data_IF_899796377275
#
_entry.id   IF_899796377275
#
_cell.length_a   1.000
_cell.length_b   1.000
_cell.length_c   1.000
_cell.angle_alpha   90.00
_cell.angle_beta   90.00
_cell.angle_gamma   90.00
#
_symmetry.space_group_name_H-M   'P 1'
#
loop_
_entity.id
_entity.type
_entity.pdbx_description
1 polymer ?
#
# COMPACT_ATOMS: atom_id res chain seq x y z
N UNK A 1 17.36 26.49 -14.41
CA UNK A 1 17.68 25.57 -14.20
C UNK A 1 17.47 24.33 -12.91
N UNK A 2 16.23 23.45 -13.12
CA UNK A 2 16.07 22.24 -12.30
C UNK A 2 16.99 21.06 -12.06
N UNK A 3 17.60 21.05 -11.28
CA UNK A 3 18.62 20.23 -10.62
C UNK A 3 17.43 19.18 -9.27
N UNK A 4 17.21 18.03 -9.88
CA UNK A 4 17.12 16.79 -9.28
C UNK A 4 17.59 15.97 -8.54
N UNK A 5 17.74 16.00 -7.47
CA UNK A 5 19.18 15.43 -7.01
C UNK A 5 18.48 13.76 -6.15
N UNK A 6 18.84 12.34 -6.79
CA UNK A 6 17.95 11.09 -6.55
C UNK A 6 18.69 10.54 -5.12
N UNK A 7 19.40 10.96 -3.86
CA UNK A 7 19.77 11.11 -2.97
C UNK A 7 19.20 10.24 -1.76
N UNK A 8 18.28 9.34 -2.00
CA UNK A 8 17.90 8.07 -0.83
C UNK A 8 18.94 7.23 0.09
N UNK A 9 19.56 8.06 0.68
CA UNK A 9 20.39 7.22 2.02
C UNK A 9 21.16 6.04 2.17
N UNK A 10 22.37 5.89 2.25
CA UNK A 10 22.88 6.61 2.92
C UNK A 10 24.64 6.18 2.88
N UNK A 11 25.85 6.61 2.19
CA UNK A 11 26.87 6.32 2.75
C UNK A 11 27.52 8.02 2.58
N UNK A 12 27.92 8.69 3.68
CA UNK A 12 28.26 9.69 4.43
C UNK A 12 29.68 10.59 3.28
N UNK A 13 29.96 10.37 2.13
CA UNK A 13 30.67 10.37 1.20
C UNK A 13 30.90 10.28 -0.03
N UNK A 14 29.49 11.15 -0.65
CA UNK A 14 29.27 11.54 -2.05
C UNK A 14 28.96 11.92 -3.04
N UNK A 15 28.21 12.70 -2.26
CA UNK A 15 27.41 13.88 -2.76
C UNK A 15 28.14 14.88 -2.38
N UNK A 16 29.23 15.93 -2.13
CA UNK A 16 29.99 16.75 -1.76
C UNK A 16 29.86 17.55 -2.80
N UNK A 17 29.28 18.57 -3.19
CA UNK A 17 29.61 20.02 -3.48
C UNK A 17 30.65 20.21 -4.43
N UNK A 18 29.76 19.71 -5.47
CA UNK A 18 30.53 19.92 -7.12
C UNK A 18 29.81 20.80 -8.13
N UNK A 19 28.57 21.45 -7.85
CA UNK A 19 28.17 22.03 -8.73
C UNK A 19 27.74 23.46 -8.12
N UNK A 20 27.73 23.89 -7.15
CA UNK A 20 27.62 25.44 -7.05
C UNK A 20 28.56 26.58 -7.27
N UNK A 21 29.57 25.92 -7.82
CA UNK A 21 30.43 27.53 -8.36
C UNK A 21 30.41 27.47 -9.94
N UNK A 22 29.62 27.42 -10.29
CA UNK A 22 29.44 28.17 -11.71
C UNK A 22 28.18 29.25 -11.85
N UNK A 23 28.73 30.83 -11.95
CA UNK A 23 27.93 31.61 -12.21
C UNK A 23 27.03 31.44 -13.64
N UNK A 24 26.07 30.91 -13.97
CA UNK A 24 25.63 30.47 -15.14
C UNK A 24 24.59 32.28 -15.50
N UNK A 25 25.56 33.27 -15.82
CA UNK A 25 24.78 34.72 -16.44
C UNK A 25 23.92 33.89 -17.58
N UNK A 26 22.56 35.37 -17.77
CA UNK A 26 22.45 35.40 -19.12
C UNK A 26 21.17 34.60 -19.66
N UNK A 27 20.29 33.86 -18.79
CA UNK A 27 18.79 33.75 -19.69
C UNK A 27 18.13 34.15 -18.27
N UNK A 28 16.71 34.74 -18.60
CA UNK A 28 15.56 34.59 -17.50
C UNK A 28 14.85 33.48 -17.43
N UNK A 29 15.69 32.49 -17.15
CA UNK A 29 15.19 31.17 -16.50
C UNK A 29 15.00 30.53 -14.89
N UNK A 30 13.65 30.62 -14.79
CA UNK A 30 13.32 29.99 -13.61
C UNK A 30 14.29 29.29 -13.45
N UNK A 31 14.88 29.82 -11.88
CA UNK A 31 15.81 28.83 -11.54
C UNK A 31 15.09 28.05 -10.09
N UNK A 32 14.99 26.58 -9.80
CA UNK A 32 14.24 26.01 -9.05
C UNK A 32 14.73 24.63 -8.88
N UNK A 33 15.16 24.72 -7.32
CA UNK A 33 15.63 23.70 -6.87
C UNK A 33 15.02 22.83 -6.20
N UNK A 34 14.45 21.36 -6.15
CA UNK A 34 14.37 20.43 -6.31
C UNK A 34 14.78 19.17 -5.52
N UNK A 35 14.28 19.21 -4.02
CA UNK A 35 15.52 17.88 -3.23
C UNK A 35 14.23 16.60 -3.02
N UNK A 36 14.47 15.97 -3.59
CA UNK A 36 13.72 14.06 -3.58
C UNK A 36 14.61 13.52 -2.46
N UNK A 37 14.06 13.54 -1.89
CA UNK A 37 14.42 12.78 -0.13
C UNK A 37 13.51 11.44 0.05
N UNK A 38 14.40 10.48 -0.05
CA UNK A 38 13.62 9.19 0.80
C UNK A 38 14.18 9.32 1.81
N UNK A 39 13.18 9.30 2.72
CA UNK A 39 13.36 9.52 4.24
C UNK A 39 13.89 7.96 4.72
N UNK A 40 15.04 8.16 5.75
CA UNK A 40 15.23 7.33 6.45
C UNK A 40 15.19 7.54 8.09
N UNK A 41 15.22 6.74 9.28
CA UNK A 41 15.32 6.98 10.76
C UNK A 41 16.35 7.72 11.08
N UNK A 42 17.65 8.07 10.44
CA UNK A 42 18.95 8.37 10.81
C UNK A 42 19.64 9.96 10.02
N UNK A 43 18.39 10.63 9.87
CA UNK A 43 18.67 11.92 8.89
C UNK A 43 19.53 12.95 10.25
N UNK A 44 18.93 12.54 11.08
CA UNK A 44 19.05 14.07 12.34
C UNK A 44 20.94 14.70 13.01
N UNK A 45 21.73 13.95 12.19
CA UNK A 45 23.05 14.12 12.38
C UNK A 45 23.50 14.84 11.06
N UNK A 46 22.98 14.91 9.64
CA UNK A 46 23.35 15.12 8.58
C UNK A 46 23.91 16.57 8.56
N UNK A 47 24.11 17.12 7.80
CA UNK A 47 23.67 18.80 7.26
C UNK A 47 23.58 18.64 5.54
N UNK A 48 22.27 18.68 5.54
CA UNK A 48 21.71 18.85 4.44
C UNK A 48 20.82 19.81 4.17
N UNK A 49 19.68 19.93 3.31
CA UNK A 49 19.33 20.55 2.48
C UNK A 49 17.99 21.10 3.46
N UNK A 50 18.07 20.88 5.15
CA UNK A 50 16.95 21.10 5.73
C UNK A 50 17.74 22.22 6.30
N UNK A 51 18.71 22.73 6.36
CA UNK A 51 19.15 24.33 6.96
C UNK A 51 18.03 25.11 6.55
N UNK A 52 17.46 24.98 5.52
CA UNK A 52 16.83 25.93 4.79
C UNK A 52 15.58 26.40 5.26
N UNK A 53 14.84 24.93 5.52
CA UNK A 53 13.41 25.25 5.78
C UNK A 53 13.57 25.37 7.59
N UNK A 54 14.56 26.07 8.19
CA UNK A 54 14.24 26.21 9.61
C UNK A 54 14.68 24.99 10.37
N UNK A 55 15.12 24.66 11.40
CA UNK A 55 14.70 23.41 12.37
C UNK A 55 13.58 23.34 12.85
N UNK A 56 12.60 23.80 12.95
CA UNK A 56 11.60 23.68 13.78
C UNK A 56 11.04 23.03 13.44
N UNK A 57 10.76 23.57 11.81
CA UNK A 57 9.74 23.22 11.05
C UNK A 57 10.12 21.88 10.50
N UNK A 58 11.57 21.28 9.89
CA UNK A 58 12.03 20.24 9.78
C UNK A 58 11.86 19.00 10.53
N UNK A 59 12.32 19.41 11.70
CA UNK A 59 11.89 18.24 12.84
C UNK A 59 10.28 17.95 13.18
N UNK A 60 9.29 18.79 12.82
CA UNK A 60 7.94 18.65 12.74
C UNK A 60 7.29 17.89 11.46
N UNK A 61 8.01 18.14 10.21
CA UNK A 61 7.76 17.87 9.28
C UNK A 61 7.89 16.19 8.83
N UNK A 62 9.12 15.73 9.43
CA UNK A 62 9.99 14.86 9.60
C UNK A 62 9.12 14.21 10.36
N UNK A 63 9.01 14.42 11.68
CA UNK A 63 7.69 13.57 12.60
C UNK A 63 6.68 13.69 12.11
N UNK A 64 5.88 14.08 11.20
CA UNK A 64 4.53 14.27 11.01
C UNK A 64 4.95 13.29 9.51
N UNK A 65 5.68 13.06 9.16
CA UNK A 65 5.45 12.42 7.69
C UNK A 65 5.78 10.76 8.05
N UNK A 66 6.93 11.10 8.64
CA UNK A 66 7.19 9.41 9.88
C UNK A 66 6.10 8.88 10.46
N UNK A 67 5.34 9.71 11.41
CA UNK A 67 4.62 8.91 12.09
C UNK A 67 3.35 8.77 11.67
N UNK A 68 3.16 9.30 10.20
CA UNK A 68 1.67 9.11 10.25
C UNK A 68 0.40 9.90 10.44
N UNK A 69 0.94 10.82 11.87
CA UNK A 69 0.17 11.50 12.85
C UNK A 69 -0.94 12.59 11.64
N UNK A 70 -2.30 12.16 11.91
CA UNK A 70 -3.06 13.03 10.47
C UNK A 70 -3.77 14.40 11.52
N UNK A 71 -3.08 14.62 12.83
CA UNK A 71 -3.27 16.05 13.86
C UNK A 71 -1.78 16.63 13.59
N UNK A 72 -0.93 15.98 13.69
CA UNK A 72 0.57 16.64 13.73
C UNK A 72 0.35 17.49 11.76
N UNK A 73 -0.16 16.65 10.80
CA UNK A 73 -0.08 17.13 9.44
C UNK A 73 -1.11 18.04 9.30
N UNK A 74 -2.40 18.20 10.09
CA UNK A 74 -3.09 19.23 9.88
C UNK A 74 -2.89 20.43 10.33
N UNK A 75 -1.83 20.21 11.71
CA UNK A 75 -1.56 21.43 12.52
C UNK A 75 -0.30 22.28 11.37
N UNK A 76 0.64 21.45 10.55
CA UNK A 76 1.55 22.21 9.91
C UNK A 76 0.93 22.69 8.64
N UNK A 77 -0.68 22.13 8.19
CA UNK A 77 -1.24 22.56 6.56
C UNK A 77 -1.33 24.08 7.27
N UNK A 78 -2.08 23.79 8.47
CA UNK A 78 -2.70 24.52 9.00
C UNK A 78 -1.88 26.46 9.30
N UNK A 79 -0.97 25.86 9.54
CA UNK A 79 0.37 26.75 9.92
C UNK A 79 1.23 27.57 8.67
N UNK A 80 1.11 26.67 7.62
CA UNK A 80 2.08 26.97 6.61
C UNK A 80 1.21 26.76 5.26
N UNK A 81 0.82 27.29 4.34
CA UNK A 81 0.65 27.13 3.06
C UNK A 81 1.09 26.51 2.32
N UNK A 82 2.48 26.43 2.76
CA UNK A 82 3.78 26.14 1.54
C UNK A 82 4.11 24.40 1.95
N UNK A 83 3.50 23.73 2.83
CA UNK A 83 3.32 22.18 3.40
C UNK A 83 2.04 21.60 2.17
N UNK A 84 2.59 20.10 1.84
CA UNK A 84 1.58 19.55 1.32
C UNK A 84 1.50 18.23 2.26
N UNK A 85 0.95 17.28 2.75
CA UNK A 85 1.08 16.04 2.66
C UNK A 85 -0.58 15.30 1.85
N UNK A 86 0.37 14.39 1.26
CA UNK A 86 -0.15 13.35 0.30
C UNK A 86 -0.58 12.21 1.21
N UNK A 87 -1.36 11.38 1.53
CA UNK A 87 -1.27 10.03 1.89
C UNK A 87 -2.55 9.34 0.51
N UNK A 88 -1.68 8.31 0.22
CA UNK A 88 -2.54 7.50 -0.74
C UNK A 88 -2.77 5.52 -1.02
N UNK A 89 -3.04 5.26 -1.43
CA UNK A 89 -2.64 3.38 -1.49
C UNK A 89 -2.39 3.12 -2.98
N UNK A 90 -0.93 2.48 -3.15
CA UNK A 90 -0.70 2.22 -4.29
C UNK A 90 -0.66 0.64 -4.24
N UNK A 91 -0.86 0.04 -5.50
CA UNK A 91 -0.75 -1.56 -5.77
C UNK A 91 0.75 -1.95 -5.43
N UNK A 92 1.15 -3.00 -4.83
CA UNK A 92 2.52 -3.64 -5.16
C UNK A 92 2.25 -4.81 -4.80
N UNK A 93 2.98 -5.78 -5.83
CA UNK A 93 2.88 -7.28 -5.72
C UNK A 93 4.33 -7.53 -4.25
N UNK A 94 4.12 -8.68 -3.76
CA UNK A 94 4.64 -9.23 -2.86
C UNK A 94 4.82 -10.88 -2.77
N UNK A 95 5.67 -11.25 -2.86
CA UNK A 95 5.82 -12.88 -2.95
C UNK A 95 5.07 -13.93 -1.95
N UNK A 96 4.62 -15.03 -1.87
CA UNK A 96 4.21 -15.94 -1.29
C UNK A 96 5.10 -15.83 0.31
N UNK A 97 6.64 -15.91 -0.44
CA UNK A 97 7.63 -16.12 0.90
C UNK A 97 7.49 -14.62 1.76
N UNK A 98 7.68 -13.53 1.15
CA UNK A 98 7.64 -12.60 1.90
C UNK A 98 6.59 -12.02 2.90
N UNK A 99 5.66 -12.62 2.02
CA UNK A 99 3.79 -12.84 2.74
C UNK A 99 3.90 -13.34 4.16
N UNK A 100 4.58 -14.35 3.92
CA UNK A 100 4.82 -15.48 5.00
C UNK A 100 5.60 -14.86 6.38
N UNK A 101 7.02 -14.01 5.92
CA UNK A 101 8.32 -13.18 6.75
C UNK A 101 7.34 -12.30 7.32
N UNK A 102 6.64 -11.34 6.50
CA UNK A 102 5.80 -10.60 6.92
C UNK A 102 4.33 -10.91 7.99
N UNK A 103 4.15 -11.60 8.18
CA UNK A 103 2.97 -12.34 8.84
C UNK A 103 4.05 -12.67 10.45
N UNK A 104 5.03 -13.31 9.87
CA UNK A 104 5.94 -13.93 11.15
C UNK A 104 6.37 -12.84 11.66
N UNK A 105 7.10 -11.62 11.38
CA UNK A 105 7.42 -10.14 11.99
C UNK A 105 5.98 -9.73 13.35
N UNK A 106 5.20 -10.04 12.57
CA UNK A 106 3.68 -9.21 13.20
C UNK A 106 3.62 -10.49 14.60
N UNK A 107 3.53 -11.88 14.57
CA UNK A 107 3.57 -12.64 15.76
C UNK A 107 4.03 -13.14 15.78
N UNK A 108 5.78 -13.38 15.63
CA UNK A 108 6.28 -14.70 16.12
C UNK A 108 7.88 -14.40 15.42
N UNK A 109 8.52 -12.96 15.94
CA UNK A 109 9.90 -12.82 14.77
C UNK A 109 10.85 -13.70 14.90
N UNK A 110 10.80 -15.02 14.91
CA UNK A 110 11.57 -16.31 14.68
C UNK A 110 11.17 -17.66 13.99
N UNK A 111 11.62 -18.32 13.79
CA UNK A 111 11.62 -19.48 13.00
C UNK A 111 9.89 -20.27 13.28
N UNK A 112 9.32 -20.94 12.53
CA UNK A 112 7.92 -21.67 13.04
C UNK A 112 8.02 -22.53 14.13
N UNK A 113 9.26 -23.30 14.10
CA UNK A 113 9.39 -24.53 15.30
C UNK A 113 9.91 -23.34 16.78
N UNK A 114 10.04 -22.49 16.95
CA UNK A 114 10.49 -21.94 18.01
C UNK A 114 9.37 -21.81 18.66
N UNK A 115 9.07 -22.02 19.92
CA UNK A 115 7.83 -21.15 20.68
C UNK A 115 8.85 -20.19 21.64
N UNK A 116 9.84 -20.61 21.97
CA UNK A 116 10.08 -19.53 23.28
C UNK A 116 11.89 -19.10 22.46
N UNK A 117 12.13 -17.95 23.23
CA UNK A 117 13.04 -16.99 22.33
C UNK A 117 14.23 -18.07 22.09
N UNK A 118 14.66 -18.25 20.92
CA UNK A 118 15.78 -18.94 20.74
C UNK A 118 16.90 -18.67 21.33
N UNK A 119 17.64 -17.10 21.55
CA UNK A 119 18.80 -17.33 22.57
C UNK A 119 18.46 -17.94 23.99
N UNK A 120 17.33 -17.72 24.51
CA UNK A 120 17.52 -18.45 26.07
C UNK A 120 17.36 -20.10 26.07
N UNK A 121 17.24 -20.84 24.55
CA UNK A 121 17.47 -21.96 24.06
C UNK A 121 18.61 -22.55 23.86
N UNK A 122 19.36 -21.32 23.62
CA UNK A 122 20.83 -21.50 22.46
C UNK A 122 20.63 -22.07 21.31
N UNK A 123 19.66 -22.29 20.69
CA UNK A 123 18.97 -22.62 19.07
C UNK A 123 19.67 -21.89 17.95
N UNK A 124 20.50 -22.45 17.31
CA UNK A 124 19.96 -22.03 15.79
C UNK A 124 18.89 -21.52 15.21
N UNK A 125 18.69 -19.87 15.04
CA UNK A 125 17.47 -19.45 14.22
C UNK A 125 17.38 -18.61 13.38
N UNK A 126 16.85 -18.21 12.72
CA UNK A 126 16.22 -16.99 11.80
C UNK A 126 15.41 -16.00 12.81
N UNK A 127 16.12 -14.80 13.00
CA UNK A 127 14.94 -13.44 13.12
C UNK A 127 14.43 -12.82 12.05
N UNK A 128 13.59 -12.00 12.13
CA UNK A 128 12.71 -11.53 11.22
C UNK A 128 12.40 -10.06 11.84
N UNK A 129 13.00 -8.94 11.30
CA UNK A 129 13.09 -7.82 11.76
C UNK A 129 12.72 -6.88 10.47
N UNK A 130 11.51 -5.93 11.07
CA UNK A 130 11.12 -4.87 9.86
C UNK A 130 12.34 -3.46 9.89
N UNK A 131 12.41 -3.08 8.83
CA UNK A 131 13.31 -1.62 8.91
C UNK A 131 12.49 -0.72 7.70
N UNK A 132 12.57 0.54 8.26
CA UNK A 132 12.66 0.87 9.58
C UNK A 132 11.76 0.52 10.66
N UNK A 133 12.38 0.23 12.14
CA UNK A 133 11.44 0.07 13.20
C UNK A 133 10.19 0.65 13.56
N UNK A 134 9.80 1.89 12.83
CA UNK A 134 8.67 3.01 13.24
C UNK A 134 8.57 3.16 11.73
N UNK A 135 6.95 3.37 11.77
CA UNK A 135 6.06 3.05 12.07
C UNK A 135 5.41 2.12 11.37
N UNK A 136 5.08 0.84 11.55
CA UNK A 136 4.65 -0.19 10.76
C UNK A 136 3.57 0.26 10.14
N UNK A 137 3.48 0.75 8.86
CA UNK A 137 2.14 1.20 7.82
C UNK A 137 1.75 -0.50 7.79
N UNK A 138 0.50 -0.55 7.55
CA UNK A 138 -0.57 -2.18 7.32
C UNK A 138 -0.40 -1.75 5.77
N UNK A 139 -0.58 -2.78 5.20
CA UNK A 139 -0.55 -3.28 4.18
C UNK A 139 -2.00 -4.21 3.88
N UNK A 140 -2.87 -4.13 3.08
CA UNK A 140 -4.14 -4.59 2.91
C UNK A 140 -3.99 -5.86 1.96
N UNK A 141 -4.18 -7.05 1.81
CA UNK A 141 -4.49 -7.96 0.79
C UNK A 141 -5.51 -7.76 -0.10
N UNK A 142 -5.47 -7.73 -1.42
CA UNK A 142 -5.94 -7.20 -2.12
C UNK A 142 -6.84 -8.47 -2.88
N UNK A 143 -5.50 -9.31 -3.40
CA UNK A 143 -6.11 -10.27 -4.37
C UNK A 143 -4.63 -11.46 -4.17
N UNK A 144 -5.06 -12.60 -4.49
CA UNK A 144 -3.73 -13.25 -4.78
C UNK A 144 -3.81 -13.88 -6.55
N UNK A 145 -2.68 -13.69 -7.23
CA UNK A 145 -2.28 -13.78 -8.24
C UNK A 145 -2.15 -15.01 -8.68
N UNK A 146 -2.09 -16.09 -10.67
CA UNK A 146 -2.96 -17.17 -10.96
C UNK A 146 -1.67 -18.28 -10.62
N UNK A 147 -1.10 -18.15 -9.73
CA UNK A 147 0.08 -19.61 -9.02
C UNK A 147 -0.50 -19.46 -7.40
N UNK A 148 -0.78 -18.92 -6.68
CA UNK A 148 -1.15 -18.28 -5.38
C UNK A 148 0.74 -17.91 -5.36
N UNK A 149 1.82 -17.34 -5.63
CA UNK A 149 2.56 -16.87 -5.49
C UNK A 149 2.90 -15.81 -5.48
N UNK A 150 1.90 -14.60 -6.00
CA UNK A 150 2.47 -13.30 -5.90
C UNK A 150 0.93 -13.25 -5.26
N UNK A 151 1.13 -12.20 -4.31
CA UNK A 151 0.06 -11.61 -3.43
C UNK A 151 0.10 -9.95 -3.93
N UNK A 152 -1.24 -9.26 -4.32
CA UNK A 152 -1.35 -7.59 -4.70
C UNK A 152 -1.59 -7.79 -3.14
N UNK A 153 -0.93 -6.36 -2.67
CA UNK A 153 -1.41 -5.54 -2.05
C UNK A 153 -1.53 -4.13 -1.51
N UNK A 154 -2.59 -3.29 -1.10
CA UNK A 154 -2.89 -2.05 -0.84
C UNK A 154 -1.51 -1.23 0.05
N UNK A 155 -0.79 -0.75 -0.44
CA UNK A 155 0.31 -0.24 0.54
C UNK A 155 -0.36 1.27 0.75
N UNK A 156 -0.39 1.90 2.10
CA UNK A 156 -0.32 3.09 2.00
C UNK A 156 0.92 4.10 1.90
N UNK A 157 1.21 4.90 0.68
CA UNK A 157 2.55 6.21 0.63
C UNK A 157 2.11 6.89 0.85
N UNK A 158 2.94 8.22 1.87
CA UNK A 158 3.09 8.90 1.63
C UNK A 158 4.35 10.06 0.90
N UNK A 159 3.74 11.48 0.66
CA UNK A 159 4.73 12.07 0.50
C UNK A 159 4.41 13.80 1.06
N UNK A 160 5.37 14.24 1.75
CA UNK A 160 5.30 15.31 2.22
C UNK A 160 6.07 16.41 1.20
N UNK A 161 5.63 17.67 0.81
CA UNK A 161 6.43 18.53 0.37
C UNK A 161 6.24 19.62 0.93
N UNK A 162 7.50 20.02 1.26
CA UNK A 162 7.52 21.50 1.67
C UNK A 162 8.10 22.91 0.50
N UNK A 163 7.84 23.98 0.41
CA UNK A 163 8.70 24.85 -0.70
C UNK A 163 8.45 26.22 -0.09
N UNK A 164 9.57 26.72 -0.46
CA UNK A 164 9.59 28.23 -0.30
C UNK A 164 10.63 29.15 -1.27
N UNK A 165 10.67 30.08 -1.39
CA UNK A 165 11.50 31.07 -2.03
C UNK A 165 12.04 31.67 -1.10
N UNK A 166 13.41 31.34 -1.67
CA UNK A 166 14.91 31.18 -1.23
C UNK A 166 16.03 31.97 -1.74
N UNK A 167 15.95 33.57 -1.31
CA UNK A 167 16.95 34.30 -2.09
C UNK A 167 16.49 34.33 -3.91
N UNK A 168 15.43 34.52 -3.88
CA UNK A 168 14.55 34.71 -5.33
C UNK A 168 14.75 33.50 -6.29
N UNK A 169 15.32 31.80 -5.80
CA UNK A 169 15.64 30.87 -6.40
C UNK A 169 14.29 30.01 -5.57
N UNK A 170 12.80 29.28 -5.97
CA UNK A 170 12.16 28.10 -5.70
C UNK A 170 12.56 26.95 -5.23
N UNK A 171 12.67 26.87 -3.81
CA UNK A 171 13.06 25.81 -3.20
C UNK A 171 12.21 24.82 -2.70
N UNK A 172 12.06 23.60 -3.02
CA UNK A 172 10.83 22.44 -2.98
C UNK A 172 12.32 21.42 -2.25
N UNK A 173 11.74 20.68 -1.41
CA UNK A 173 11.82 19.61 -0.23
C UNK A 173 10.69 18.41 -0.48
N UNK A 174 10.77 17.45 -1.36
CA UNK A 174 9.53 16.65 -1.60
C UNK A 174 10.51 14.95 -0.67
N UNK A 175 9.50 14.61 0.82
CA UNK A 175 9.66 13.88 1.46
C UNK A 175 9.00 12.20 0.81
N UNK A 176 9.92 11.46 0.06
CA UNK A 176 8.87 10.32 0.13
C UNK A 176 9.72 9.17 0.92
N UNK A 177 8.30 8.75 1.15
CA UNK A 177 8.56 6.73 1.88
C UNK A 177 9.82 6.15 1.59
N UNK A 178 10.51 5.72 2.58
CA UNK A 178 11.44 4.49 2.05
C UNK A 178 11.04 3.34 1.66
N UNK A 179 11.93 2.83 0.80
CA UNK A 179 11.46 1.32 0.48
C UNK A 179 12.15 0.51 1.59
N UNK A 180 10.67 -0.38 1.46
CA UNK A 180 10.68 -1.28 3.15
C UNK A 180 11.81 -2.59 2.76
N UNK A 181 12.33 -3.04 3.68
CA UNK A 181 13.55 -4.27 3.77
C UNK A 181 12.87 -4.99 4.96
N UNK A 182 12.79 -6.20 4.92
CA UNK A 182 13.13 -7.14 6.08
C UNK A 182 14.23 -7.13 6.04
N UNK A 183 14.73 -7.19 7.10
CA UNK A 183 16.74 -7.99 7.64
C UNK A 183 15.94 -9.00 8.33
N UNK A 184 16.78 -9.74 7.65
CA UNK A 184 16.54 -11.45 8.45
C UNK A 184 18.16 -11.47 9.23
N UNK A 185 18.15 -11.72 9.72
CA UNK A 185 18.81 -12.47 10.83
C UNK A 185 19.73 -13.81 10.91
N UNK A 186 20.48 -14.41 10.52
CA UNK A 186 20.87 -15.70 11.12
C UNK A 186 21.61 -15.74 12.09
N UNK A 187 21.78 -16.48 13.03
CA UNK A 187 22.35 -16.41 14.24
C UNK A 187 22.66 -18.17 14.65
N UNK A 188 24.15 -18.46 14.36
CA UNK A 188 24.60 -19.86 14.58
C UNK A 188 25.10 -19.65 15.76
N UNK A 189 24.73 -20.66 16.89
CA UNK A 189 25.56 -20.30 18.17
C UNK A 189 26.13 -21.94 17.89
N UNK A 190 27.74 -21.61 17.70
CA UNK A 190 28.47 -22.54 17.81
C UNK A 190 28.88 -23.19 19.38
N UNK A 191 29.27 -24.02 19.51
CA UNK A 191 29.19 -24.83 20.84
C UNK A 191 30.79 -24.31 21.82
N UNK A 192 31.23 -25.16 23.15
CA UNK A 192 31.68 -24.21 24.00
C UNK A 192 32.39 -23.25 24.63
N UNK A 193 32.68 -23.04 23.76
CA UNK A 193 34.00 -21.92 23.57
C UNK A 193 32.86 -20.70 22.77
N UNK A 194 31.68 -20.24 22.89
CA UNK A 194 31.22 -19.25 22.33
C UNK A 194 31.30 -17.97 21.70
N UNK A 195 31.82 -18.69 20.38
CA UNK A 195 31.80 -17.54 18.91
C UNK A 195 30.20 -18.02 18.47
N UNK A 196 28.84 -16.19 19.07
CA UNK A 196 28.23 -16.49 17.60
C UNK A 196 28.59 -16.00 16.29
N UNK A 197 27.87 -16.87 15.33
CA UNK A 197 28.26 -16.40 13.66
C UNK A 197 26.94 -15.43 12.90
N UNK A 198 26.79 -14.15 13.09
CA UNK A 198 25.31 -13.39 12.83
C UNK A 198 25.72 -12.70 11.61
N UNK A 199 24.35 -13.84 10.32
CA UNK A 199 24.87 -13.08 9.01
C UNK A 199 23.39 -12.77 9.00
N UNK A 200 23.84 -11.41 8.10
CA UNK A 200 22.68 -9.94 8.56
C UNK A 200 22.22 -10.17 6.83
N UNK A 201 21.01 -10.21 6.74
CA UNK A 201 20.52 -10.32 4.90
C UNK A 201 19.22 -9.49 5.02
N UNK A 202 19.29 -8.58 3.82
CA UNK A 202 18.50 -7.47 3.43
C UNK A 202 17.52 -8.17 2.11
N UNK A 203 16.74 -7.78 2.46
CA UNK A 203 15.26 -8.85 1.52
C UNK A 203 14.10 -7.10 0.85
N UNK A 204 14.25 -6.91 0.32
CA UNK A 204 13.36 -6.12 0.00
C UNK A 204 11.82 -6.54 -0.07
N UNK A 205 11.12 -5.92 0.84
CA UNK A 205 9.16 -5.98 0.53
C UNK A 205 8.44 -6.14 -0.41
N UNK A 206 8.87 -5.68 -1.41
CA UNK A 206 7.83 -4.71 -2.52
C UNK A 206 8.48 -4.68 -3.82
N UNK A 207 9.72 -4.85 -4.10
CA UNK A 207 10.40 -5.18 -5.58
C UNK A 207 11.26 -5.69 -5.88
N UNK A 208 11.00 -7.24 -5.62
CA UNK A 208 11.75 -7.89 -6.18
C UNK A 208 10.90 -9.73 -6.71
N UNK A 209 10.27 -9.65 -7.73
CA UNK A 209 10.00 -10.90 -8.60
C UNK A 209 10.84 -11.39 -9.48
N UNK A 210 12.02 -10.45 -9.72
CA UNK A 210 13.22 -10.62 -10.84
C UNK A 210 14.37 -10.73 -10.60
N UNK A 211 14.70 -10.61 -9.66
CA UNK A 211 16.38 -10.56 -9.66
C UNK A 211 16.82 -12.07 -9.69
N UNK A 212 15.85 -13.48 -9.52
CA UNK A 212 16.23 -14.65 -9.32
C UNK A 212 15.70 -15.47 -10.63
N UNK A 213 15.01 -14.25 -11.99
CA UNK A 213 14.76 -15.02 -13.30
C UNK A 213 16.21 -15.41 -14.12
N UNK A 214 16.71 -16.49 -13.77
CA UNK A 214 17.20 -17.08 -15.18
C UNK A 214 16.55 -18.34 -15.43
N UNK A 215 15.68 -18.40 -15.09
CA UNK A 215 14.52 -19.45 -16.15
C UNK A 215 13.30 -19.53 -16.31
N UNK A 216 12.98 -18.85 -15.71
CA UNK A 216 11.07 -18.85 -15.68
C UNK A 216 10.39 -17.32 -16.37
N UNK A 217 9.79 -17.80 -17.97
CA UNK A 217 9.36 -16.55 -18.18
C UNK A 217 8.08 -16.18 -17.55
N UNK A 218 7.94 -14.56 -17.45
CA UNK A 218 7.11 -14.37 -16.31
C UNK A 218 5.91 -13.96 -17.78
N UNK A 219 4.20 -14.91 -17.73
CA UNK A 219 3.45 -14.55 -18.48
C UNK A 219 3.50 -13.26 -18.85
N UNK A 220 2.95 -13.16 -20.13
CA UNK A 220 2.64 -11.74 -20.47
C UNK A 220 0.99 -11.75 -20.43
N UNK A 221 0.68 -11.38 -19.38
CA UNK A 221 -0.62 -10.56 -18.99
C UNK A 221 0.15 -8.79 -19.07
N UNK A 222 -0.36 -8.06 -19.84
CA UNK A 222 -0.09 -6.61 -19.92
C UNK A 222 -0.38 -5.45 -18.98
N UNK A 223 0.13 -6.38 -17.79
CA UNK A 223 0.09 -4.67 -16.64
C UNK A 223 1.36 -4.37 -16.87
N UNK A 224 1.76 -3.25 -17.81
CA UNK A 224 2.87 -2.68 -18.26
C UNK A 224 3.45 -1.61 -17.07
N UNK A 225 2.49 -2.02 -16.31
CA UNK A 225 2.89 -0.60 -14.75
C UNK A 225 4.45 -1.01 -14.29
N UNK A 226 5.22 0.00 -14.27
CA UNK A 226 6.61 -0.41 -13.15
C UNK A 226 6.03 -0.49 -11.92
N UNK A 227 5.29 -1.40 -11.70
CA UNK A 227 5.32 -1.47 -9.95
C UNK A 227 6.30 -2.09 -9.42
N UNK A 228 7.29 -2.81 -10.14
CA UNK A 228 8.41 -2.87 -9.51
C UNK A 228 9.97 -1.66 -9.51
N UNK A 229 9.57 -0.36 -9.83
CA UNK A 229 10.54 0.62 -9.95
C UNK A 229 10.45 1.45 -8.12
N UNK A 230 11.52 2.11 -7.35
CA UNK A 230 10.97 2.72 -6.50
C UNK A 230 10.41 3.97 -7.37
N UNK A 231 9.44 4.20 -6.05
CA UNK A 231 8.51 5.76 -6.45
C UNK A 231 9.08 6.98 -6.58
N UNK A 232 10.82 6.67 -5.90
CA UNK A 232 11.48 8.05 -5.95
C UNK A 232 12.03 7.98 -7.47
N UNK A 233 12.14 7.58 -8.50
CA UNK A 233 12.79 7.25 -9.61
C UNK A 233 11.66 7.64 -10.12
N UNK A 234 10.62 6.59 -10.23
CA UNK A 234 9.28 7.53 -11.09
C UNK A 234 8.58 8.30 -11.16
N UNK A 235 8.72 9.00 -10.32
CA UNK A 235 9.13 10.50 -10.26
C UNK A 235 9.63 11.62 -10.59
N UNK A 236 11.16 10.96 -10.43
CA UNK A 236 12.37 11.57 -10.78
C UNK A 236 11.62 11.98 -12.43
N UNK A 237 11.79 10.47 -12.85
CA UNK A 237 10.99 10.34 -14.19
C UNK A 237 9.91 11.24 -14.97
N UNK A 238 8.46 11.21 -14.15
CA UNK A 238 7.32 11.95 -14.59
C UNK A 238 7.86 13.54 -14.29
N UNK A 239 8.78 13.94 -13.52
CA UNK A 239 9.80 15.59 -13.56
C UNK A 239 10.47 15.79 -14.82
N UNK A 240 10.80 14.48 -15.15
CA UNK A 240 11.50 14.70 -16.70
C UNK A 240 10.76 14.83 -17.62
N UNK A 241 9.76 14.12 -17.72
CA UNK A 241 8.39 14.21 -18.84
C UNK A 241 7.54 15.51 -19.03
N UNK A 242 7.54 15.93 -17.93
CA UNK A 242 7.00 17.22 -17.44
C UNK A 242 7.07 18.48 -17.57
N UNK A 243 8.94 18.32 -17.43
CA UNK A 243 10.04 19.59 -17.75
C UNK A 243 9.59 20.18 -19.51
N UNK A 244 9.58 19.08 -20.37
CA UNK A 244 9.70 19.05 -21.53
C UNK A 244 8.11 19.88 -22.31
N UNK A 245 7.90 19.90 -21.53
CA UNK A 245 5.91 20.78 -21.66
C UNK A 245 5.99 22.38 -20.62
N UNK A 246 5.04 23.06 -21.42
CA UNK A 246 5.23 24.33 -21.31
C UNK A 246 4.76 25.36 -19.56
N UNK A 247 4.60 23.82 -18.56
CA UNK A 247 4.38 24.13 -17.55
C UNK A 247 5.38 24.54 -16.77
N UNK A 248 6.69 24.66 -17.26
CA UNK A 248 7.65 25.19 -16.43
C UNK A 248 7.89 26.71 -16.09
N UNK A 249 6.84 27.48 -16.66
CA UNK A 249 6.87 28.65 -16.05
C UNK A 249 6.31 29.35 -14.76
N UNK A 250 5.89 27.79 -14.05
CA UNK A 250 5.73 28.00 -12.39
C UNK A 250 5.95 26.79 -12.10
N UNK A 251 7.11 26.42 -10.78
CA UNK A 251 7.57 25.45 -10.62
C UNK A 251 6.57 24.62 -9.50
N UNK A 252 5.94 25.46 -8.78
CA UNK A 252 4.68 25.30 -7.88
C UNK A 252 4.10 24.47 -8.57
N UNK A 253 3.45 24.25 -9.53
CA UNK A 253 2.42 23.95 -10.64
C UNK A 253 3.34 22.68 -11.09
N UNK A 254 4.22 23.04 -11.56
CA UNK A 254 4.90 21.51 -11.65
C UNK A 254 5.03 20.35 -11.25
N UNK A 255 5.33 20.97 -9.76
CA UNK A 255 5.01 20.04 -8.65
C UNK A 255 3.72 19.10 -8.63
N UNK A 256 2.53 20.00 -8.49
CA UNK A 256 1.34 19.60 -8.08
C UNK A 256 0.52 18.98 -9.68
N UNK A 257 1.02 19.21 -10.44
CA UNK A 257 1.00 18.45 -11.61
C UNK A 257 1.71 17.24 -12.01
N UNK A 258 3.05 17.19 -11.51
CA UNK A 258 3.77 16.05 -11.29
C UNK A 258 3.42 14.72 -10.30
N UNK A 259 2.57 15.09 -9.11
CA UNK A 259 1.71 14.89 -8.17
C UNK A 259 0.74 14.10 -8.23
N UNK A 260 -0.37 15.02 -9.00
CA UNK A 260 -1.02 14.44 -9.54
C UNK A 260 -1.35 13.87 -10.58
N UNK A 261 -0.27 13.50 -11.33
CA UNK A 261 -0.36 12.34 -12.32
C UNK A 261 0.61 11.16 -11.97
N UNK A 262 1.18 11.16 -10.96
CA UNK A 262 1.72 9.50 -10.35
C UNK A 262 1.02 9.36 -9.70
N UNK A 263 -0.45 10.13 -8.12
CA UNK A 263 -1.58 10.00 -7.62
C UNK A 263 -2.56 8.79 -8.81
N UNK A 264 -2.90 9.37 -9.80
CA UNK A 264 -4.03 9.20 -10.84
C UNK A 264 -3.74 7.60 -11.44
N UNK A 265 -2.15 7.94 -11.74
CA UNK A 265 -1.76 6.16 -12.13
C UNK A 265 -1.65 5.15 -11.60
N UNK A 266 -1.33 5.78 -9.96
CA UNK A 266 -1.25 4.46 -9.01
C UNK A 266 -2.93 4.24 -8.54
N UNK A 267 -3.55 5.45 -8.32
CA UNK A 267 -4.90 4.91 -7.78
C UNK A 267 -6.13 4.28 -9.08
N UNK A 268 -6.04 4.84 -10.47
CA UNK A 268 -5.91 3.70 -11.65
C UNK A 268 -6.05 2.25 -11.79
N UNK A 269 -4.30 1.98 -11.64
CA UNK A 269 -3.83 0.79 -11.16
C UNK A 269 -4.19 0.21 -10.33
N UNK A 270 -4.29 0.69 -9.20
CA UNK A 270 -4.90 -0.29 -7.71
C UNK A 270 -6.91 -0.28 -7.98
N UNK A 271 -7.30 0.68 -8.33
CA UNK A 271 -8.85 0.25 -9.07
C UNK A 271 -9.40 -0.94 -9.85
N UNK A 272 -7.98 -0.63 -11.02
CA UNK A 272 -8.60 -2.10 -11.98
C UNK A 272 -8.28 -3.06 -10.96
N UNK A 273 -6.83 -3.54 -10.35
CA UNK A 273 -6.67 -4.73 -9.60
C UNK A 273 -7.73 -4.91 -8.82
N UNK A 274 -8.52 -4.25 -7.98
CA UNK A 274 -9.59 -4.00 -7.29
C UNK A 274 -10.52 -4.71 -8.33
N UNK A 275 -10.57 -4.20 -9.48
CA UNK A 275 -12.32 -4.40 -10.41
C UNK A 275 -11.93 -6.19 -10.68
N UNK A 276 -10.50 -6.16 -11.32
CA UNK A 276 -10.40 -8.01 -11.47
C UNK A 276 -10.50 -9.19 -10.18
N UNK A 277 -10.21 -8.21 -9.23
CA UNK A 277 -10.36 -9.13 -8.01
C UNK A 277 -11.92 -9.22 -7.56
N UNK A 278 -12.94 -8.64 -8.18
CA UNK A 278 -14.34 -8.52 -7.37
C UNK A 278 -15.15 -9.53 -9.16
N UNK A 279 -14.41 -9.45 -10.23
CA UNK A 279 -14.61 -10.29 -11.45
C UNK A 279 -14.13 -12.10 -10.80
N UNK A 280 -12.64 -12.14 -10.33
CA UNK A 280 -12.65 -13.43 -9.49
C UNK A 280 -13.80 -13.83 -8.92
N UNK A 281 -14.21 -13.32 -7.67
CA UNK A 281 -14.89 -13.63 -6.36
C UNK A 281 -16.34 -13.78 -7.14
N UNK A 282 -17.32 -13.01 -7.96
CA UNK A 282 -18.24 -13.49 -8.68
C UNK A 282 -18.11 -14.35 -9.58
N UNK A 283 -17.16 -15.19 -10.42
CA UNK A 283 -16.86 -15.77 -11.09
C UNK A 283 -17.23 -17.23 -10.22
N UNK A 284 -16.29 -17.04 -9.07
CA UNK A 284 -15.98 -18.08 -8.16
C UNK A 284 -17.44 -18.44 -7.48
N UNK A 285 -17.94 -17.14 -7.24
CA UNK A 285 -19.21 -17.30 -6.26
C UNK A 285 -20.22 -18.82 -6.42
N UNK A 286 -20.25 -19.21 -7.76
CA UNK A 286 -20.78 -20.16 -8.34
C UNK A 286 -20.72 -22.01 -7.65
N UNK A 287 -19.66 -21.63 -7.36
CA UNK A 287 -19.02 -23.30 -6.72
C UNK A 287 -18.46 -22.96 -5.15
N UNK A 288 -19.98 -23.91 -4.95
CA UNK A 288 -20.31 -24.20 -3.35
C UNK A 288 -18.70 -24.54 -2.26
N UNK A 289 -17.89 -25.62 -3.28
CA UNK A 289 -16.57 -25.80 -2.46
C UNK A 289 -15.80 -24.73 -2.62
N UNK A 290 -15.51 -23.59 -3.91
CA UNK A 290 -14.59 -22.77 -3.70
C UNK A 290 -14.69 -21.84 -3.02
N UNK A 291 -16.19 -21.73 -2.60
CA UNK A 291 -16.88 -20.33 -1.97
C UNK A 291 -16.59 -20.68 -0.49
N UNK A 292 -17.19 -22.07 0.39
CA UNK A 292 -16.52 -22.47 1.62
C UNK A 292 -15.16 -22.33 1.89
N UNK A 293 -13.85 -22.73 0.79
CA UNK A 293 -12.25 -22.54 1.28
C UNK A 293 -11.94 -20.96 1.45
N UNK A 294 -12.70 -19.96 0.47
CA UNK A 294 -12.10 -18.63 0.32
C UNK A 294 -13.23 -17.51 1.09
N UNK A 295 -14.56 -17.83 1.11
CA UNK A 295 -14.92 -17.26 2.15
C UNK A 295 -14.10 -16.22 3.04
N UNK A 296 -13.57 -16.80 4.21
CA UNK A 296 -13.13 -15.85 5.21
C UNK A 296 -11.71 -14.64 4.93
N UNK A 297 -11.11 -15.32 3.62
CA UNK A 297 -10.23 -14.67 2.72
C UNK A 297 -10.99 -13.23 1.82
N UNK A 298 -11.96 -13.45 0.84
CA UNK A 298 -12.68 -13.35 0.38
C UNK A 298 -13.15 -11.80 1.34
N UNK A 299 -14.07 -12.31 2.12
CA UNK A 299 -14.29 -11.31 3.66
C UNK A 299 -13.34 -9.95 3.85
N UNK A 300 -12.18 -10.56 4.25
CA UNK A 300 -11.48 -9.40 4.23
C UNK A 300 -10.34 -9.05 3.57
N UNK A 301 -10.77 -9.51 1.97
CA UNK A 301 -10.04 -8.58 1.34
C UNK A 301 -11.08 -7.64 0.57
N UNK A 302 -12.43 -7.41 0.43
CA UNK A 302 -13.59 -6.80 0.69
C UNK A 302 -13.28 -5.57 1.41
N UNK A 303 -13.54 -6.00 2.54
CA UNK A 303 -13.28 -4.88 4.02
C UNK A 303 -12.07 -4.38 3.30
N UNK A 304 -11.02 -4.79 2.97
CA UNK A 304 -9.98 -3.74 2.92
C UNK A 304 -10.08 -3.17 1.58
N UNK A 305 -10.83 -3.43 0.65
CA UNK A 305 -10.97 -2.99 -0.58
C UNK A 305 -12.06 -1.57 -0.21
N UNK A 306 -13.34 -2.11 0.42
CA UNK A 306 -13.54 -0.69 1.23
C UNK A 306 -13.47 0.21 1.53
N UNK A 307 -12.03 -0.08 2.91
CA UNK A 307 -11.34 0.87 3.44
C UNK A 307 -10.40 1.72 2.64
N UNK A 308 -9.94 1.00 1.66
CA UNK A 308 -8.63 1.92 0.79
C UNK A 308 -9.59 2.88 -0.26
N UNK A 309 -10.45 1.99 -0.43
CA UNK A 309 -11.49 3.01 -1.70
C UNK A 309 -12.27 4.65 -0.51
N UNK A 310 -13.02 4.28 0.25
CA UNK A 310 -12.92 4.87 1.01
C UNK A 310 -11.71 6.47 1.02
N UNK A 311 -10.77 5.82 1.91
CA UNK A 311 -9.62 6.46 1.91
C UNK A 311 -9.08 7.72 0.64
N UNK A 312 -8.98 6.62 -0.75
CA UNK A 312 -9.15 7.42 -1.98
C UNK A 312 -9.63 8.27 -2.09
N UNK A 313 -11.07 8.08 -1.72
CA UNK A 313 -12.23 9.09 -2.09
C UNK A 313 -11.84 10.41 -1.60
N UNK A 314 -11.42 10.17 -0.57
CA UNK A 314 -11.37 11.08 0.67
C UNK A 314 -10.31 11.95 0.09
N UNK A 315 -8.79 11.09 0.06
CA UNK A 315 -7.78 12.10 -0.83
C UNK A 315 -8.28 12.48 -1.67
N UNK A 316 -8.96 12.07 -2.99
CA UNK A 316 -8.83 13.09 -4.33
C UNK A 316 -9.61 13.94 -3.69
N UNK A 317 -10.83 13.50 -2.91
CA UNK A 317 -11.67 15.33 -2.52
C UNK A 317 -10.41 16.23 -1.79
N UNK A 318 -9.87 15.54 -1.01
CA UNK A 318 -8.66 16.92 -0.63
C UNK A 318 -7.55 17.37 -1.66
N UNK A 319 -7.30 16.90 -2.38
CA UNK A 319 -6.40 17.29 -3.49
C UNK A 319 -7.16 17.91 -4.53
N UNK A 320 -8.29 17.81 -5.00
CA UNK A 320 -9.73 18.40 -5.90
C UNK A 320 -9.79 19.94 -5.33
N UNK A 321 -9.78 19.83 -3.78
CA UNK A 321 -9.81 20.83 -3.14
C UNK A 321 -8.46 21.81 -3.16
N UNK A 322 -7.67 21.59 -2.65
CA UNK A 322 -6.18 22.28 -2.23
C UNK A 322 -5.82 22.43 -3.78
N UNK A 323 -5.80 21.84 -4.61
CA UNK A 323 -5.51 22.04 -6.03
C UNK A 323 -6.36 22.90 -6.94
N UNK A 324 -7.23 22.93 -6.67
CA UNK A 324 -8.45 24.62 -6.91
C UNK A 324 -7.80 25.62 -7.38
N UNK A 325 -8.79 26.08 -8.63
CA UNK A 325 -8.00 27.43 -9.42
C UNK A 325 -8.04 28.33 -8.26
N UNK A 326 -6.63 28.57 -7.36
CA UNK A 326 -6.18 29.58 -6.77
C UNK A 326 -6.69 30.86 -7.62
N UNK A 327 -7.90 31.34 -6.71
CA UNK A 327 -7.94 32.12 -7.41
C UNK A 327 -7.19 33.91 -7.18
N UNK A 328 -6.41 34.13 -7.78
CA UNK A 328 -5.50 34.69 -7.84
C UNK A 328 -6.52 36.31 -9.02
N UNK A 329 -7.36 36.32 -7.58
CA UNK A 329 -8.08 38.36 -7.60
C UNK A 329 -6.32 38.88 -7.48
N UNK A 330 -6.61 39.27 -8.85
CA UNK A 330 -5.20 40.59 -9.21
C UNK A 330 -6.05 41.74 -8.65
N UNK A 331 -5.81 41.99 -7.43
CA UNK A 331 -6.01 43.23 -7.17
C UNK A 331 -4.70 44.23 -6.76
N UNK A 332 -5.03 44.53 -8.07
CA UNK A 332 -3.94 45.96 -8.44
C UNK A 332 -4.26 46.51 -9.67
N UNK A 333 -5.87 47.61 -9.73
CA UNK A 333 -5.51 48.82 -10.44
C UNK A 333 -5.26 49.08 -11.44
N UNK A 334 -6.33 49.30 -12.24
CA UNK A 334 -7.12 50.83 -13.12
C UNK A 334 -6.00 51.26 -13.46
N UNK A 335 -5.09 51.13 -14.72
CA UNK A 335 -5.45 52.46 -15.91
C UNK A 335 -4.86 52.16 -17.49
N UNK A 336 -6.26 52.23 -18.60
CA UNK A 336 -5.76 52.77 -19.80
C UNK A 336 -5.26 51.96 -20.93
N UNK A 337 -6.18 52.00 -21.60
CA UNK A 337 -5.89 51.85 -23.10
C UNK A 337 -5.28 50.60 -23.81
N UNK A 338 -6.30 49.62 -24.80
CA UNK A 338 -6.55 49.77 -26.15
C UNK A 338 -5.70 49.54 -26.80
N UNK A 339 -5.01 48.30 -27.27
CA UNK A 339 -4.54 48.13 -28.33
C UNK A 339 -4.68 46.61 -28.38
N UNK A 340 -5.24 46.53 -29.78
CA UNK A 340 -5.97 45.10 -30.10
C UNK A 340 -4.52 44.06 -30.47
N UNK A 341 -4.41 42.43 -29.89
CA UNK A 341 -3.72 41.85 -30.31
C UNK A 341 -4.58 40.59 -29.95
N UNK A 342 -4.74 40.18 -31.49
CA UNK A 342 -5.40 38.90 -31.52
C UNK A 342 -4.24 37.73 -31.52
N UNK A 343 -3.85 37.02 -30.86
CA UNK A 343 -3.07 36.03 -30.59
C UNK A 343 -2.65 35.70 -29.51
N UNK A 344 -3.56 35.44 -28.25
CA UNK A 344 -3.67 34.73 -27.60
C UNK A 344 -4.58 33.52 -27.22
N UNK A 345 -5.19 32.44 -27.47
CA UNK A 345 -6.18 31.47 -27.65
C UNK A 345 -5.54 29.97 -27.59
N UNK A 346 -4.20 29.87 -27.00
CA UNK A 346 -3.74 28.40 -26.89
C UNK A 346 -3.26 28.10 -25.18
N UNK A 347 -3.22 28.78 -24.52
CA UNK A 347 -2.67 28.40 -23.13
C UNK A 347 -3.61 28.09 -21.68
N UNK A 348 -4.73 27.63 -22.36
CA UNK A 348 -5.91 27.19 -21.37
C UNK A 348 -6.26 25.89 -21.36
N UNK A 349 -5.97 25.36 -22.34
CA UNK A 349 -6.75 23.49 -22.82
C UNK A 349 -5.70 22.78 -21.90
N UNK A 350 -4.21 22.73 -21.61
CA UNK A 350 -3.97 21.98 -20.50
C UNK A 350 -4.49 21.85 -18.91
N UNK A 351 -4.53 22.94 -18.47
CA UNK A 351 -4.61 23.23 -17.13
C UNK A 351 -5.86 22.81 -16.93
N UNK A 352 -7.13 22.65 -17.63
CA UNK A 352 -8.59 22.00 -17.53
C UNK A 352 -8.46 20.62 -17.82
N UNK A 353 -7.12 19.89 -18.09
CA UNK A 353 -6.89 18.50 -18.06
C UNK A 353 -6.74 17.44 -16.79
N UNK A 354 -5.86 18.36 -16.29
CA UNK A 354 -5.89 17.22 -14.67
C UNK A 354 -6.85 17.92 -13.81
N UNK A 355 -7.84 18.75 -13.76
CA UNK A 355 -9.15 18.74 -12.85
C UNK A 355 -10.16 17.61 -13.50
N UNK A 356 -10.11 17.68 -14.73
CA UNK A 356 -11.31 16.52 -15.37
C UNK A 356 -10.86 15.40 -14.83
N UNK A 357 -9.28 14.91 -15.10
CA UNK A 357 -9.07 13.49 -14.97
C UNK A 357 -8.84 13.26 -13.19
N UNK A 358 -8.63 14.24 -12.58
CA UNK A 358 -9.23 14.17 -10.83
C UNK A 358 -10.94 14.04 -10.66
N UNK A 359 -11.41 14.73 -11.53
CA UNK A 359 -13.36 14.50 -11.68
C UNK A 359 -13.36 13.25 -12.13
N UNK A 360 -13.04 12.87 -12.79
CA UNK A 360 -13.24 10.82 -13.42
C UNK A 360 -12.67 9.94 -12.93
N UNK A 361 -11.67 10.65 -11.79
CA UNK A 361 -10.92 9.85 -11.21
C UNK A 361 -12.10 9.22 -9.62
N UNK A 362 -12.53 10.13 -9.14
CA UNK A 362 -13.46 10.48 -8.40
C UNK A 362 -15.01 9.57 -8.71
N UNK A 363 -15.26 10.19 -9.68
CA UNK A 363 -16.81 8.85 -10.30
C UNK A 363 -15.82 7.15 -10.21
N UNK A 364 -15.00 7.03 -10.97
CA UNK A 364 -14.55 5.95 -11.07
C UNK A 364 -14.17 5.23 -9.67
N UNK A 365 -13.51 5.44 -8.57
CA UNK A 365 -13.17 5.36 -7.09
C UNK A 365 -15.09 4.62 -6.80
N UNK A 366 -15.63 5.59 -7.34
CA UNK A 366 -17.47 5.94 -6.61
C UNK A 366 -18.07 4.60 -7.21
N UNK A 367 -17.83 4.04 -8.43
CA UNK A 367 -18.24 3.19 -9.60
C UNK A 367 -17.85 1.88 -8.56
N UNK A 368 -16.27 1.41 -8.17
CA UNK A 368 -15.62 0.13 -8.09
C UNK A 368 -16.33 0.26 -6.55
N UNK A 369 -16.87 1.26 -5.84
CA UNK A 369 -17.12 1.37 -4.08
C UNK A 369 -18.73 0.59 -4.54
N UNK A 370 -19.73 0.90 -4.88
CA UNK A 370 -20.77 0.41 -5.13
C UNK A 370 -20.89 -0.61 -5.74
N UNK A 371 -19.93 -1.32 -6.79
CA UNK A 371 -19.76 -3.02 -7.01
C UNK A 371 -19.06 -3.42 -6.27
N UNK A 372 -18.09 -3.17 -4.82
CA UNK A 372 -17.49 -3.64 -3.56
C UNK A 372 -18.91 -4.02 -2.64
N UNK A 373 -19.65 -2.81 -2.65
CA UNK A 373 -20.79 -3.23 -1.40
C UNK A 373 -22.23 -4.09 -2.06
N UNK A 374 -21.65 -4.05 -3.21
CA UNK A 374 -23.20 -5.27 -4.09
C UNK A 374 -22.40 -6.61 -4.00
N UNK A 375 -21.06 -6.93 -4.27
CA UNK A 375 -20.32 -8.27 -4.56
C UNK A 375 -20.26 -8.78 -3.17
N UNK A 376 -20.27 -7.71 -1.63
CA UNK A 376 -19.87 -8.33 -0.33
C UNK A 376 -21.49 -8.99 -0.13
N UNK A 377 -22.44 -7.97 -0.44
CA UNK A 377 -23.93 -8.18 -0.30
C UNK A 377 -24.19 -9.85 -0.58
N UNK A 378 -24.01 -10.22 -2.03
CA UNK A 378 -23.96 -11.19 -3.35
C UNK A 378 -23.26 -12.09 -1.98
N UNK A 379 -22.07 -11.83 -1.40
CA UNK A 379 -21.37 -12.96 -1.08
C UNK A 379 -21.87 -13.64 0.59
N UNK A 380 -22.36 -12.61 1.04
CA UNK A 380 -23.01 -12.74 2.26
C UNK A 380 -24.40 -13.54 2.24
N UNK A 381 -25.09 -13.19 1.02
CA UNK A 381 -26.24 -14.14 0.65
C UNK A 381 -25.81 -15.42 0.29
N UNK A 382 -25.09 -15.83 -0.45
CA UNK A 382 -24.58 -16.84 -0.85
C UNK A 382 -24.03 -17.99 0.27
N UNK A 383 -23.68 -17.47 1.22
CA UNK A 383 -22.88 -18.22 2.39
C UNK A 383 -23.98 -18.55 3.17
N UNK A 384 -24.87 -17.39 3.31
CA UNK A 384 -26.72 -17.64 3.83
C UNK A 384 -27.26 -19.20 3.77
N UNK A 385 -26.98 -19.42 2.33
CA UNK A 385 -27.81 -20.33 1.50
C UNK A 385 -26.71 -21.56 1.35
N UNK A 386 -25.54 -21.31 1.47
CA UNK A 386 -24.76 -22.65 1.68
C UNK A 386 -24.74 -23.16 3.08
N UNK A 387 -24.80 -22.37 4.62
CA UNK A 387 -24.96 -22.77 5.38
C UNK A 387 -26.28 -23.55 5.70
N UNK A 388 -27.34 -22.62 5.20
CA UNK A 388 -28.88 -23.48 5.23
C UNK A 388 -28.89 -24.52 4.69
N UNK A 389 -28.24 -24.66 3.41
CA UNK A 389 -28.15 -26.02 2.48
C UNK A 389 -27.53 -27.51 3.72
N UNK A 390 -26.63 -27.01 4.15
CA UNK A 390 -25.62 -27.73 5.24
C UNK A 390 -26.46 -28.02 6.48
N UNK A 391 -27.24 -27.50 6.72
CA UNK A 391 -27.95 -27.79 8.01
C UNK A 391 -28.92 -27.77 7.58
N UNK A 392 -29.93 -28.26 6.41
CA UNK A 392 -30.75 -29.43 5.91
C UNK A 392 -30.02 -30.68 5.70
N UNK A 393 -29.18 -30.56 5.53
CA UNK A 393 -27.98 -32.07 5.05
C UNK A 393 -28.04 -32.92 6.21
N UNK A 394 -27.44 -32.11 7.63
CA UNK A 394 -27.17 -32.45 8.62
C UNK A 394 -28.65 -32.76 9.27
N UNK A 395 -29.50 -32.14 9.33
CA UNK A 395 -30.83 -32.36 9.74
C UNK A 395 -31.70 -33.55 9.46
N UNK A 396 -31.11 -33.88 7.55
CA UNK A 396 -31.48 -34.89 6.94
C UNK A 396 -31.09 -36.36 7.49
N UNK A 397 -29.32 -36.53 7.42
CA UNK A 397 -28.42 -37.29 8.50
C UNK A 397 -29.11 -37.92 9.56
N UNK A 398 -29.48 -36.47 9.92
CA UNK A 398 -29.57 -36.91 11.77
C UNK A 398 -31.09 -37.85 11.87
N UNK A 399 -32.00 -37.04 10.64
CA UNK A 399 -33.24 -37.57 10.76
C UNK A 399 -33.35 -39.11 10.05
N UNK A 400 -32.33 -39.65 9.50
CA UNK A 400 -32.05 -40.88 9.11
C UNK A 400 -31.41 -41.69 10.24
N UNK A 401 -30.44 -41.06 11.07
CA UNK A 401 -29.97 -41.92 11.93
C UNK A 401 -31.05 -42.20 13.02
N UNK A 402 -32.22 -41.16 13.29
CA UNK A 402 -33.12 -41.79 14.34
C UNK A 402 -34.10 -42.17 13.86
N UNK A 403 -34.00 -42.69 12.78
CA UNK A 403 -35.05 -43.41 12.08
C UNK A 403 -34.75 -45.05 12.63
N UNK A 404 -33.83 -44.97 12.08
CA UNK A 404 -33.11 -46.24 12.07
C UNK A 404 -32.93 -47.13 13.31
N UNK A 405 -32.31 -45.67 14.41
CA UNK A 405 -32.13 -45.91 16.17
C UNK A 405 -33.78 -46.26 16.53
N UNK A 406 -34.81 -45.70 16.09
CA UNK A 406 -36.01 -46.23 16.61
C UNK A 406 -36.48 -47.33 16.17
N UNK A 407 -36.05 -47.91 14.60
CA UNK A 407 -36.29 -49.21 14.97
C UNK A 407 -35.54 -50.23 15.22
N UNK A 408 -34.48 -50.50 15.64
CA UNK A 408 -33.05 -51.08 15.85
C UNK A 408 -33.14 -51.38 17.57
N UNK A 409 -33.38 -49.97 17.94
CA UNK A 409 -33.33 -50.09 19.78
C UNK A 409 -34.29 -50.90 20.34
N UNK A 410 -35.69 -50.95 19.73
CA UNK A 410 -36.61 -51.83 20.39
C UNK A 410 -36.36 -53.43 20.08
N UNK A 411 -36.07 -53.35 18.82
CA UNK A 411 -35.64 -54.94 18.02
C UNK A 411 -34.53 -55.52 18.95
N UNK A 412 -33.38 -54.56 19.23
CA UNK A 412 -32.45 -55.14 19.82
C UNK A 412 -32.51 -55.74 21.26
N UNK A 413 -33.57 -54.84 22.26
CA UNK A 413 -33.96 -55.18 23.39
C UNK A 413 -34.58 -56.02 23.55
N UNK A 414 -35.75 -56.67 22.48
CA UNK A 414 -36.58 -57.97 22.65
C UNK A 414 -35.87 -59.11 21.89
N UNK A 415 -34.52 -59.04 21.43
CA UNK A 415 -33.51 -60.10 21.12
C UNK A 415 -32.59 -60.07 22.67
N UNK A 416 -32.15 -59.32 23.13
CA UNK A 416 -31.71 -59.43 24.44
C UNK A 416 -32.38 -60.23 25.53
N UNK A 417 -33.84 -59.81 25.17
CA UNK A 417 -34.60 -60.08 26.48
C UNK A 417 -34.79 -61.54 26.33
N UNK A 418 -34.95 -62.15 24.65
CA UNK A 418 -34.74 -63.64 24.71
C UNK A 418 -33.65 -64.72 24.56
N UNK A 419 -32.44 -63.84 24.60
CA UNK A 419 -31.14 -64.37 24.43
C UNK A 419 -30.26 -64.47 26.03
N UNK A 420 -31.53 -63.44 26.59
CA UNK A 420 -31.10 -64.20 28.47
C UNK A 420 -31.35 -65.54 28.94
N UNK A 421 -30.49 -66.36 29.50
CA UNK A 421 -31.17 -67.56 29.43
C UNK A 421 -31.78 -67.68 31.36
N UNK A 422 -32.89 -67.09 30.74
CA UNK A 422 -33.95 -67.41 32.01
C UNK A 422 -34.10 -68.58 32.23
N UNK A 423 -33.28 -69.08 33.58
CA UNK A 423 -33.46 -70.54 33.54
C UNK A 423 -35.20 -70.60 34.49
N UNK A 424 -36.24 -71.18 34.14
CA UNK A 424 -37.36 -71.43 34.19
C UNK A 424 -37.96 -72.32 35.01
N UNK A 425 -36.20 -73.37 35.45
CA UNK A 425 -36.66 -74.20 36.42
C UNK A 425 -37.10 -73.68 38.12
N UNK A 426 -38.27 -73.67 38.37
CA UNK A 426 -38.38 -73.28 39.72
C UNK A 426 -39.10 -75.25 40.32
N UNK A 427 -38.36 -76.05 41.22
CA UNK A 427 -38.40 -77.15 41.48
C UNK A 427 -39.94 -77.28 41.68
N UNK A 428 -40.62 -78.74 41.19
CA UNK A 428 -42.05 -78.89 41.52
C UNK A 428 -41.89 -79.86 42.81
N UNK A 429 -42.89 -79.26 43.81
CA UNK A 429 -43.04 -79.61 45.26
C UNK A 429 -43.44 -81.24 44.97
#
# INVERSE_FOLDING_TARGET
MIEVTNTGSINTTKALLSALETPLQDSADLSARIFLIECTESLSNQRGPWTWCGQDIWQSLLRAHLDGNEYICKELESKNDNILFLSWHRLVAQSKAQYEIGKRIVTKPYDIDTIADPLKLKLEHKRYYQTPKTPNRKYGIISSHKDDKILYHAFEQCISCCWQIIDGVFTCMLLVDPVRYHLIVNINFKGPDYAFERVDQRVSCFLNTTRNTDNYPIPSDPIDYPLDQPYVDRLAEIFKESKDRDVARNPQKLIEATLARGLHDDITCLLRRIGCTLDTIELSLHDDMVLQNSVSTWRSQLGWCRHVLFRQGELIRRVSVGLGPTTYENATTENSSSTSSEHAQGYGENESLNFCSLGSLAAEINRVSERVEIDHQALMSSMSIVESARAIAETQVVSKLTHLAFFFIPLSLISSVFGMNINTSAPAN
#
